data_IF_794035152044
#
_entry.id   IF_794035152044
#
_cell.length_a   1.000
_cell.length_b   1.000
_cell.length_c   1.000
_cell.angle_alpha   90.00
_cell.angle_beta   90.00
_cell.angle_gamma   90.00
#
_symmetry.space_group_name_H-M   'P 1'
#
loop_
_entity.id
_entity.type
_entity.pdbx_description
1 polymer ?
#
# COMPACT_ATOMS: atom_id res chain seq x y z
N UNK A 1 30.24 17.02 18.14
CA UNK A 1 30.23 15.60 17.73
C UNK A 1 29.22 16.06 16.35
N UNK A 2 29.68 15.70 15.86
CA UNK A 2 28.87 15.58 14.14
C UNK A 2 27.82 15.12 13.76
N UNK A 3 26.06 15.15 14.01
CA UNK A 3 24.87 14.34 13.40
C UNK A 3 24.97 13.88 12.09
N UNK A 4 24.83 13.07 12.31
CA UNK A 4 24.84 12.66 11.02
C UNK A 4 23.14 13.05 10.13
N UNK A 5 23.47 13.48 9.09
CA UNK A 5 22.08 13.75 8.18
C UNK A 5 21.00 12.26 7.52
N UNK A 6 20.12 12.07 8.01
CA UNK A 6 19.70 11.04 7.51
C UNK A 6 19.38 10.93 6.26
N UNK A 7 19.51 9.97 5.66
CA UNK A 7 19.34 9.56 3.92
C UNK A 7 18.41 10.03 3.53
N UNK A 8 18.18 10.81 2.39
CA UNK A 8 17.08 11.66 1.66
C UNK A 8 15.72 10.08 1.39
N UNK A 9 16.49 9.66 0.83
CA UNK A 9 15.49 7.80 0.39
C UNK A 9 14.93 7.66 1.66
N UNK A 10 15.43 7.28 3.05
CA UNK A 10 15.11 6.74 4.06
C UNK A 10 13.93 8.13 4.80
N UNK A 11 14.21 9.54 4.66
CA UNK A 11 13.10 10.56 4.86
C UNK A 11 12.14 10.76 4.49
N UNK A 12 11.53 9.72 3.29
CA UNK A 12 10.62 9.69 2.66
C UNK A 12 9.58 8.71 3.32
N UNK A 13 8.56 9.25 3.28
CA UNK A 13 7.34 8.22 3.58
C UNK A 13 7.26 6.70 2.81
N UNK A 14 7.47 5.82 3.43
CA UNK A 14 7.19 4.28 2.96
C UNK A 14 5.82 3.78 2.19
N UNK A 15 5.73 2.91 1.03
CA UNK A 15 4.84 2.61 1.18
C UNK A 15 5.25 1.07 0.72
N UNK A 16 4.52 0.38 1.40
CA UNK A 16 4.29 -1.08 1.10
C UNK A 16 3.79 -1.45 -0.27
N UNK A 17 3.84 -2.15 -1.23
CA UNK A 17 3.14 -2.71 -2.08
C UNK A 17 3.12 -3.87 -2.00
N UNK A 18 2.23 -5.17 -2.31
CA UNK A 18 2.04 -6.27 -2.18
C UNK A 18 1.35 -6.46 -3.07
N UNK A 19 1.44 -7.37 -4.57
CA UNK A 19 1.10 -7.87 -5.48
C UNK A 19 1.86 -8.58 -6.22
N UNK A 20 1.27 -10.22 -6.52
CA UNK A 20 1.68 -11.20 -7.36
C UNK A 20 2.29 -10.56 -8.71
N UNK A 21 2.00 -9.59 -9.09
CA UNK A 21 2.57 -9.40 -10.21
C UNK A 21 3.52 -8.22 -10.00
N UNK A 22 4.66 -8.47 -10.27
CA UNK A 22 5.77 -7.66 -9.69
C UNK A 22 6.16 -6.33 -10.61
N UNK A 23 5.35 -6.29 -11.43
CA UNK A 23 5.28 -5.12 -12.55
C UNK A 23 4.37 -3.90 -11.55
N UNK A 24 3.70 -4.16 -10.74
CA UNK A 24 2.88 -3.59 -10.44
C UNK A 24 3.36 -2.57 -9.63
N UNK A 25 4.39 -3.64 -8.74
CA UNK A 25 5.06 -2.28 -7.39
C UNK A 25 6.27 -1.63 -8.13
N UNK A 26 6.66 -2.21 -9.04
CA UNK A 26 7.97 -1.45 -10.65
C UNK A 26 7.03 -0.06 -10.92
N UNK A 27 6.34 -0.56 -10.91
CA UNK A 27 5.18 0.47 -12.02
C UNK A 27 4.89 2.04 -10.82
N UNK A 28 4.90 1.63 -9.95
CA UNK A 28 4.48 2.40 -8.29
C UNK A 28 5.63 3.48 -8.19
N UNK A 29 6.45 2.63 -7.55
CA UNK A 29 8.40 3.40 -7.67
C UNK A 29 8.38 4.05 -8.53
N UNK A 30 7.86 3.45 -9.66
CA UNK A 30 8.60 4.70 -10.93
C UNK A 30 7.81 5.51 -11.18
N UNK A 31 6.35 6.04 -10.50
CA UNK A 31 5.51 6.99 -10.97
C UNK A 31 5.80 7.64 -9.34
N UNK A 32 6.18 7.11 -8.30
CA UNK A 32 6.11 7.73 -7.06
C UNK A 32 7.09 7.79 -6.34
N UNK A 33 8.27 7.58 -6.72
CA UNK A 33 9.38 7.20 -6.04
C UNK A 33 10.11 8.56 -6.27
N UNK A 34 9.94 9.73 -6.39
CA UNK A 34 10.28 10.82 -6.19
C UNK A 34 9.48 11.19 -4.93
N UNK A 35 8.50 11.13 -4.22
CA UNK A 35 8.19 11.74 -2.84
C UNK A 35 7.52 10.61 -1.96
N UNK A 36 8.26 9.18 -2.64
CA UNK A 36 7.85 8.48 -1.40
C UNK A 36 8.83 6.98 -1.74
N UNK A 37 8.64 5.90 -0.72
CA UNK A 37 10.01 5.30 -0.59
C UNK A 37 9.17 3.99 -0.68
N UNK A 38 8.60 3.59 -2.32
CA UNK A 38 8.38 2.48 -2.69
C UNK A 38 8.52 0.42 -2.02
N UNK A 39 8.05 -0.08 -1.55
CA UNK A 39 8.96 -1.31 -0.80
C UNK A 39 7.95 -2.13 -1.53
N UNK A 40 8.16 -3.18 -2.28
CA UNK A 40 7.09 -4.04 -2.90
C UNK A 40 7.56 -5.38 -2.45
N UNK A 41 6.67 -6.67 -2.70
CA UNK A 41 6.70 -7.83 -2.45
C UNK A 41 5.61 -8.83 -3.65
N UNK A 42 6.05 -9.48 -4.20
CA UNK A 42 4.89 -10.85 -5.02
C UNK A 42 4.55 -11.82 -4.62
N UNK A 43 4.93 -11.98 -2.83
CA UNK A 43 5.16 -13.09 -2.30
C UNK A 43 3.92 -12.61 -1.27
N UNK A 44 2.86 -13.00 -0.95
CA UNK A 44 1.50 -11.79 -0.13
C UNK A 44 2.15 -12.63 1.83
N UNK A 45 2.89 -13.43 1.57
CA UNK A 45 3.08 -13.96 2.71
C UNK A 45 4.29 -13.53 3.67
N UNK A 46 4.93 -12.89 2.55
CA UNK A 46 6.07 -11.77 3.29
C UNK A 46 5.39 -10.40 3.40
N UNK A 47 4.12 -10.18 3.40
CA UNK A 47 3.68 -8.47 3.35
C UNK A 47 3.99 -8.33 5.14
N UNK A 48 3.67 -9.19 5.88
CA UNK A 48 3.57 -8.53 7.42
C UNK A 48 4.89 -8.75 7.94
N UNK A 49 6.31 -9.85 8.01
CA UNK A 49 7.51 -9.87 7.74
C UNK A 49 8.19 -8.51 7.37
N UNK A 50 7.82 -7.97 6.30
CA UNK A 50 7.85 -6.77 5.64
C UNK A 50 7.49 -5.46 6.08
N UNK A 51 6.08 -5.64 6.51
CA UNK A 51 5.41 -4.36 7.58
C UNK A 51 6.16 -3.82 8.18
N UNK A 52 6.22 -5.15 9.13
CA UNK A 52 7.42 -5.19 10.64
C UNK A 52 8.48 -4.66 10.41
N UNK A 53 9.68 -4.93 9.83
CA UNK A 53 10.56 -4.47 9.03
C UNK A 53 11.15 -3.15 8.89
N UNK A 54 9.66 -2.70 7.97
CA UNK A 54 10.31 -1.29 7.23
C UNK A 54 9.20 -0.43 7.64
N UNK A 55 8.17 -0.67 8.49
CA UNK A 55 7.17 0.17 8.83
C UNK A 55 6.56 0.89 8.32
N UNK A 56 6.03 0.94 7.44
CA UNK A 56 5.47 1.50 6.15
C UNK A 56 4.13 2.50 6.27
N UNK A 57 4.15 3.54 6.19
CA UNK A 57 3.04 4.34 6.35
C UNK A 57 1.47 4.01 5.96
N UNK A 58 1.78 3.23 4.95
CA UNK A 58 0.44 2.62 4.07
C UNK A 58 0.85 1.59 3.50
N UNK A 59 -0.04 0.72 3.46
CA UNK A 59 -0.08 -1.15 2.48
C UNK A 59 -0.91 -0.96 1.38
N UNK A 60 -0.56 -1.14 0.37
CA UNK A 60 -0.99 -0.92 -1.02
C UNK A 60 -1.08 -2.63 -1.68
N UNK A 61 -2.42 -2.89 -1.23
CA UNK A 61 -2.22 -4.80 -1.65
C UNK A 61 -3.25 -5.55 -2.78
N UNK A 62 -3.05 -6.07 -3.35
CA UNK A 62 -4.14 -6.66 -4.59
C UNK A 62 -4.68 -7.56 -3.65
N UNK A 63 -5.75 -7.57 -4.43
CA UNK A 63 -7.23 -8.49 -3.48
C UNK A 63 -6.81 -9.89 -4.27
N UNK A 64 -6.96 -10.20 -5.43
CA UNK A 64 -6.37 -11.82 -5.78
C UNK A 64 -5.06 -11.60 -6.13
N UNK A 65 -4.59 -12.67 -4.96
CA UNK A 65 -3.49 -13.72 -5.58
C UNK A 65 -3.49 -15.27 -4.66
N UNK A 66 -2.48 -15.72 -5.32
CA UNK A 66 -2.41 -17.42 -5.25
C UNK A 66 -1.93 -17.03 -4.12
N UNK A 67 -2.00 -18.35 -2.97
CA UNK A 67 -1.98 -18.90 -1.82
C UNK A 67 -2.47 -17.89 -0.90
N UNK A 68 -2.46 -16.60 -0.80
CA UNK A 68 -3.10 -15.82 0.22
C UNK A 68 -3.68 -14.82 -0.55
N UNK A 69 -5.00 -14.67 -0.34
CA UNK A 69 -5.94 -12.94 -0.75
C UNK A 69 -5.10 -12.24 0.11
N UNK A 70 -5.83 -11.08 -0.86
CA UNK A 70 -5.89 -9.59 -0.08
C UNK A 70 -6.23 -9.03 1.64
N UNK A 71 -7.61 -10.04 1.31
CA UNK A 71 -8.58 -10.10 2.52
C UNK A 71 -7.59 -11.05 3.50
N UNK A 72 -7.17 -11.93 2.91
CA UNK A 72 -6.07 -12.82 4.37
C UNK A 72 -5.14 -11.70 4.86
N UNK A 73 -4.47 -10.94 4.16
CA UNK A 73 -3.33 -10.03 4.46
C UNK A 73 -3.78 -9.35 5.28
N UNK A 74 -4.71 -8.35 5.07
CA UNK A 74 -5.42 -7.26 5.79
C UNK A 74 -5.57 -7.84 7.38
N UNK A 75 -6.09 -9.32 7.12
CA UNK A 75 -6.56 -9.85 8.70
C UNK A 75 -5.09 -9.85 9.52
N UNK A 76 -4.28 -10.41 8.68
CA UNK A 76 -2.69 -11.37 9.07
C UNK A 76 -2.17 -9.66 9.68
N UNK A 77 -2.19 -8.56 9.32
CA UNK A 77 -1.58 -7.61 9.55
C UNK A 77 -2.56 -6.72 10.96
N UNK A 78 -3.99 -6.81 11.19
CA UNK A 78 -4.57 -6.56 12.11
C UNK A 78 -4.51 -7.31 12.91
N UNK A 79 -3.61 -8.79 12.89
CA UNK A 79 -3.70 -9.25 14.74
C UNK A 79 -2.59 -9.16 14.76
N UNK A 80 -1.66 -8.26 14.31
CA UNK A 80 -0.27 -7.72 14.40
C UNK A 80 -0.33 -6.70 15.38
N UNK A 81 -0.17 -6.29 16.88
CA UNK A 81 0.11 -4.81 17.36
C UNK A 81 1.42 -4.15 16.76
N UNK A 82 1.89 -4.26 16.53
CA UNK A 82 3.12 -3.73 15.01
C UNK A 82 2.69 -3.48 14.09
N UNK A 83 1.49 -3.97 13.52
CA UNK A 83 1.10 -3.59 11.59
C UNK A 83 -0.46 -2.91 12.32
N UNK A 84 -0.90 -3.46 13.00
CA UNK A 84 -2.61 -3.37 13.31
C UNK A 84 -2.68 -1.85 12.85
N UNK A 85 -2.21 -0.50 12.85
CA UNK A 85 -2.45 0.44 12.71
C UNK A 85 -1.85 1.03 11.32
N UNK A 86 -1.65 0.15 10.86
CA UNK A 86 -1.16 0.79 9.49
C UNK A 86 -2.06 1.00 8.30
N UNK A 87 -2.55 2.23 7.99
CA UNK A 87 -3.27 2.18 6.83
C UNK A 87 -3.73 1.27 5.72
N UNK A 88 -4.01 0.78 5.51
CA UNK A 88 -4.45 -0.73 4.36
C UNK A 88 -5.99 -0.21 3.09
N UNK A 89 -4.95 -0.27 2.09
CA UNK A 89 -5.45 0.24 1.25
C UNK A 89 -5.76 -1.25 -0.24
N UNK A 90 -6.44 -1.45 -0.97
CA UNK A 90 -6.86 -2.77 -1.73
C UNK A 90 -6.36 -1.97 -3.22
N UNK A 91 -5.58 -2.49 -3.92
CA UNK A 91 -5.45 -2.82 -5.19
C UNK A 91 -6.74 -3.30 -5.98
N UNK A 92 -6.85 -2.71 -6.58
CA UNK A 92 -7.98 -3.50 -7.36
C UNK A 92 -7.80 -3.45 -9.43
N UNK A 93 -7.89 -4.29 -10.10
CA UNK A 93 -8.26 -4.41 -11.53
C UNK A 93 -9.26 -3.36 -11.93
N UNK A 94 -10.78 -3.31 -11.08
CA UNK A 94 -11.85 -2.75 -11.59
C UNK A 94 -11.87 -1.12 -11.84
N UNK A 95 -12.24 -0.54 -12.62
CA UNK A 95 -11.73 0.61 -13.18
C UNK A 95 -13.30 1.66 -13.20
N UNK A 96 -14.42 1.21 -12.87
CA UNK A 96 -15.55 1.86 -12.79
C UNK A 96 -15.85 2.07 -11.34
N UNK A 97 -16.86 3.33 -10.58
CA UNK A 97 -17.53 3.31 -10.32
C UNK A 97 -18.11 2.62 -9.37
N UNK A 98 -18.91 2.20 -10.40
CA UNK A 98 -19.79 0.56 -10.11
C UNK A 98 -19.12 -0.34 -9.52
N UNK A 99 -18.20 -0.83 -10.36
CA UNK A 99 -17.12 -1.56 -9.26
C UNK A 99 -16.66 -1.51 -8.42
N UNK A 100 -16.41 -0.64 -8.23
CA UNK A 100 -15.85 0.10 -6.91
C UNK A 100 -16.67 -0.01 -5.58
N UNK A 101 -18.25 0.69 -6.07
CA UNK A 101 -18.58 0.40 -5.24
C UNK A 101 -19.23 -1.03 -4.52
N UNK A 102 -19.43 -2.11 -5.38
CA UNK A 102 -19.18 -3.20 -5.32
C UNK A 102 -18.40 -3.91 -4.16
N UNK A 103 -16.94 -3.48 -4.77
CA UNK A 103 -15.85 -3.70 -3.98
C UNK A 103 -16.15 -3.35 -2.41
N UNK A 104 -16.43 -2.51 -2.34
CA UNK A 104 -16.64 -1.85 -0.59
C UNK A 104 -18.02 -2.47 -0.20
N UNK A 105 -18.85 -3.01 -0.76
CA UNK A 105 -20.11 -4.32 -0.20
C UNK A 105 -19.36 -5.32 0.21
N UNK A 106 -18.01 -5.90 -0.50
CA UNK A 106 -17.28 -6.81 -0.45
C UNK A 106 -16.16 -7.24 0.72
N UNK A 107 -15.37 -6.16 0.61
CA UNK A 107 -14.34 -5.75 1.60
C UNK A 107 -14.32 -4.85 2.53
N UNK A 108 -15.83 -4.48 2.97
CA UNK A 108 -16.34 -3.59 3.70
C UNK A 108 -15.13 -2.39 4.25
N UNK A 109 -14.78 -2.46 5.25
CA UNK A 109 -14.10 -0.94 5.96
C UNK A 109 -12.78 -0.49 5.56
N UNK A 110 -12.44 -1.27 4.23
CA UNK A 110 -10.99 -1.01 3.73
C UNK A 110 -11.33 -0.12 2.40
N UNK A 111 -10.81 1.06 2.14
CA UNK A 111 -10.29 1.27 0.91
C UNK A 111 -10.12 1.01 -0.05
N UNK A 112 -10.30 1.19 -1.44
CA UNK A 112 -9.83 0.78 -2.52
C UNK A 112 -9.37 1.77 -3.53
N UNK A 113 -8.25 1.29 -4.28
CA UNK A 113 -7.90 2.31 -5.27
C UNK A 113 -7.52 1.28 -6.74
N UNK A 114 -8.01 1.64 -8.01
CA UNK A 114 -7.63 0.86 -9.53
C UNK A 114 -6.19 1.02 -9.40
N UNK A 115 -5.73 -0.31 -10.36
CA UNK A 115 -4.52 -0.23 -10.72
C UNK A 115 -4.65 0.77 -11.84
N UNK A 116 -5.05 1.11 -12.58
CA UNK A 116 -5.38 1.83 -13.56
C UNK A 116 -5.34 3.32 -13.26
N UNK A 117 -5.57 3.41 -11.68
CA UNK A 117 -6.03 5.24 -11.43
C UNK A 117 -4.67 5.69 -12.18
N UNK A 118 -4.58 7.05 -12.20
CA UNK A 118 -3.63 8.21 -12.41
C UNK A 118 -2.71 8.44 -11.50
N UNK A 119 -1.35 8.96 -11.36
CA UNK A 119 -0.50 9.12 -11.15
C UNK A 119 -1.08 9.87 -9.50
N UNK A 120 -1.61 11.33 -10.33
CA UNK A 120 -2.27 11.87 -9.14
C UNK A 120 -3.31 11.09 -8.16
N UNK A 121 -3.94 10.73 -8.57
CA UNK A 121 -5.07 10.19 -7.90
C UNK A 121 -4.41 8.86 -6.73
N UNK A 122 -3.27 8.48 -7.14
CA UNK A 122 -2.71 7.11 -6.28
C UNK A 122 -2.04 7.96 -5.46
N UNK A 123 -1.35 9.05 -5.69
CA UNK A 123 -0.44 10.23 -4.90
C UNK A 123 -1.65 10.49 -4.15
N UNK A 124 -2.94 11.47 -4.33
CA UNK A 124 -3.97 11.45 -3.25
C UNK A 124 -4.52 10.71 -2.51
N UNK A 125 -4.70 9.06 -2.70
CA UNK A 125 -5.22 8.38 -1.80
C UNK A 125 -4.17 8.02 -0.55
N UNK A 126 -2.77 8.07 -1.40
CA UNK A 126 -1.30 7.66 -0.67
C UNK A 126 -1.28 8.54 0.97
N UNK A 127 -1.41 9.82 0.16
CA UNK A 127 -1.38 11.36 1.13
C UNK A 127 -2.05 11.42 2.07
N UNK A 128 -3.56 10.70 1.63
CA UNK A 128 -4.65 10.84 2.78
C UNK A 128 -4.83 10.14 3.86
N UNK A 129 -3.78 8.97 3.32
CA UNK A 129 -3.57 7.85 4.27
C UNK A 129 -2.60 8.10 4.92
N UNK A 130 -1.70 8.34 4.60
CA UNK A 130 -0.27 9.20 5.41
C UNK A 130 -1.12 10.53 6.84
N UNK A 131 -1.91 11.35 6.08
CA UNK A 131 -2.24 12.16 7.08
C UNK A 131 -1.36 13.15 6.37
N UNK A 132 -0.80 13.30 5.36
CA UNK A 132 -0.01 14.62 4.80
C UNK A 132 -1.24 15.72 3.76
N UNK A 133 -2.40 14.50 3.89
CA UNK A 133 -3.83 15.67 3.21
C UNK A 133 -3.95 16.89 4.11
N UNK A 134 -3.44 18.46 3.41
CA UNK A 134 -3.96 19.58 4.45
C UNK A 134 -6.00 20.03 4.54
N UNK A 135 -6.33 19.00 3.78
CA UNK A 135 -7.53 19.44 3.67
C UNK A 135 -8.54 18.38 4.77
#
# INVERSE_FOLDING_TARGET
MLRTLPDPEQAKPCVLVVDDDEAVARAIAGRLGRDFRVVGTSDPEQALPLAREQHPGVILCDINMPRMQGDEVAFALSQDPATAQIPFIYLTALVSPEEAGELDAVFGDYPAVSKSASTEELRGVISWALGLDDD
#
